data_IF_983670926796
#
_entry.id   IF_983670926796
#
_cell.length_a   1.000
_cell.length_b   1.000
_cell.length_c   1.000
_cell.angle_alpha   90.00
_cell.angle_beta   90.00
_cell.angle_gamma   90.00
#
_symmetry.space_group_name_H-M   'P 1'
#
loop_
_entity.id
_entity.type
_entity.pdbx_description
1 polymer ?
#
# COMPACT_ATOMS: atom_id res chain seq x y z
N UNK A 1 20.92 17.78 -7.10
CA UNK A 1 19.37 17.09 -6.76
C UNK A 1 19.34 17.33 -5.17
N UNK A 2 19.10 18.14 -4.74
CA UNK A 2 18.44 18.04 -3.23
C UNK A 2 17.54 17.16 -2.96
N UNK A 3 18.04 16.24 -1.53
CA UNK A 3 16.60 15.32 -1.27
C UNK A 3 15.31 15.66 -0.98
N UNK A 4 14.01 15.08 -1.68
CA UNK A 4 13.02 15.35 -1.70
C UNK A 4 12.35 15.21 -0.46
N UNK A 5 11.97 16.06 0.31
CA UNK A 5 11.07 15.73 1.35
C UNK A 5 10.39 15.17 1.34
N UNK A 6 10.73 13.96 2.33
CA UNK A 6 9.84 12.70 2.83
C UNK A 6 8.51 12.82 3.63
N UNK A 7 7.45 12.82 2.01
CA UNK A 7 6.14 12.69 2.33
C UNK A 7 5.87 11.85 3.60
N UNK A 8 5.28 11.87 4.56
CA UNK A 8 4.56 11.61 5.73
C UNK A 8 3.17 11.32 5.10
N UNK A 9 2.84 9.87 4.91
CA UNK A 9 1.58 9.52 4.18
C UNK A 9 0.97 8.31 5.47
N UNK A 10 -0.53 8.54 5.68
CA UNK A 10 -1.27 7.52 6.33
C UNK A 10 -0.98 5.93 5.54
N UNK A 11 -1.50 4.98 6.78
CA UNK A 11 -1.26 3.54 5.72
C UNK A 11 -2.76 3.68 4.41
N UNK A 12 -3.41 4.39 4.81
CA UNK A 12 -4.63 4.20 4.06
C UNK A 12 -3.89 5.28 3.12
N UNK A 13 -3.65 6.62 2.95
CA UNK A 13 -3.11 7.27 1.79
C UNK A 13 -2.45 6.57 0.88
N UNK A 14 -1.35 5.79 1.58
CA UNK A 14 -0.26 4.77 0.64
C UNK A 14 -0.91 3.52 0.03
N UNK A 15 -2.04 3.19 0.83
CA UNK A 15 -2.72 2.36 -0.28
C UNK A 15 -3.40 2.41 -1.25
N UNK A 16 -4.28 3.85 -0.80
CA UNK A 16 -5.06 4.41 -2.48
C UNK A 16 -4.51 4.76 -3.23
N UNK A 17 -3.44 5.38 -2.82
CA UNK A 17 -2.09 5.71 -4.02
C UNK A 17 -1.32 4.44 -4.91
N UNK A 18 -1.34 3.37 -4.33
CA UNK A 18 -0.72 2.11 -4.54
C UNK A 18 -1.86 1.62 -5.47
N UNK A 19 -3.22 1.54 -4.39
CA UNK A 19 -4.04 0.73 -5.51
C UNK A 19 -4.50 1.09 -6.82
N UNK A 20 -4.40 2.71 -6.85
CA UNK A 20 -4.84 3.86 -7.83
C UNK A 20 -3.72 3.55 -9.26
N UNK A 21 -2.34 3.38 -8.99
CA UNK A 21 -1.40 2.93 -9.66
C UNK A 21 -1.24 1.56 -10.09
N UNK A 22 -2.22 0.63 -9.44
CA UNK A 22 -2.15 -0.85 -10.14
C UNK A 22 -3.36 -0.76 -11.38
N UNK A 23 -4.59 -0.07 -10.52
CA UNK A 23 -5.62 0.00 -11.90
C UNK A 23 -5.23 0.73 -12.41
N UNK A 24 -4.64 2.10 -13.19
CA UNK A 24 -3.98 2.42 -13.91
C UNK A 24 -3.21 1.59 -15.00
N UNK A 25 -2.19 0.83 -14.38
CA UNK A 25 -0.94 0.01 -15.30
C UNK A 25 -2.30 -1.42 -15.79
N UNK A 26 -3.47 -1.18 -15.37
CA UNK A 26 -4.65 -2.70 -15.63
C UNK A 26 -5.05 -2.18 -16.88
N UNK A 27 -5.61 -1.04 -16.97
CA UNK A 27 -6.41 -0.48 -17.68
C UNK A 27 -5.39 0.04 -19.13
N UNK A 28 -3.93 -0.10 -18.67
CA UNK A 28 -3.60 0.37 -20.01
C UNK A 28 -2.57 -1.22 -20.68
N UNK A 29 -2.99 -1.96 -20.00
CA UNK A 29 -2.30 -3.54 -20.27
C UNK A 29 -1.15 -4.03 -20.00
N UNK A 30 -0.58 -3.06 -18.73
CA UNK A 30 0.59 -3.74 -18.60
C UNK A 30 0.49 -4.42 -17.19
N UNK A 31 -0.60 -4.95 -16.79
CA UNK A 31 -0.86 -6.00 -16.04
C UNK A 31 -2.13 -6.39 -16.24
N UNK A 32 -2.31 -7.78 -16.08
CA UNK A 32 -3.78 -8.19 -16.26
C UNK A 32 -4.86 -7.74 -15.32
N UNK A 33 -5.69 -7.88 -15.43
CA UNK A 33 -6.72 -7.67 -14.12
C UNK A 33 -7.03 -8.33 -13.24
N UNK A 34 -6.72 -9.67 -13.39
CA UNK A 34 -6.91 -10.42 -12.19
C UNK A 34 -5.54 -10.39 -11.32
N UNK A 35 -4.37 -9.90 -11.90
CA UNK A 35 -3.42 -9.62 -10.90
C UNK A 35 -3.40 -8.13 -10.20
N UNK A 36 -3.89 -7.18 -10.69
CA UNK A 36 -4.31 -5.80 -10.36
C UNK A 36 -5.79 -6.22 -9.13
N UNK A 37 -6.59 -7.16 -9.51
CA UNK A 37 -7.53 -7.66 -8.18
C UNK A 37 -6.83 -7.70 -7.08
N UNK A 38 -5.91 -8.79 -6.94
CA UNK A 38 -5.11 -9.65 -6.00
C UNK A 38 -4.41 -8.70 -5.37
N UNK A 39 -3.58 -7.45 -6.26
CA UNK A 39 -2.47 -6.93 -5.59
C UNK A 39 -3.02 -5.54 -5.11
N UNK A 40 -4.60 -5.10 -5.73
CA UNK A 40 -5.35 -4.56 -4.40
C UNK A 40 -5.72 -4.56 -3.56
N UNK A 41 -6.44 -5.78 -3.36
CA UNK A 41 -6.97 -6.62 -2.27
C UNK A 41 -6.27 -6.97 -0.90
N UNK A 42 -4.46 -7.48 -1.06
CA UNK A 42 -3.81 -7.84 -0.15
C UNK A 42 -3.22 -6.24 0.08
N UNK A 43 -3.32 -5.11 -0.45
CA UNK A 43 -2.88 -3.90 0.49
C UNK A 43 -4.11 -3.70 1.04
N UNK A 44 -5.22 -3.32 0.57
CA UNK A 44 -6.46 -3.05 1.58
C UNK A 44 -6.47 -4.26 2.68
N UNK A 45 -6.27 -5.43 2.25
CA UNK A 45 -6.25 -6.63 3.93
C UNK A 45 -4.81 -5.75 4.75
N UNK A 46 -3.75 -5.54 3.85
CA UNK A 46 -2.74 -4.73 5.19
C UNK A 46 -3.06 -3.69 5.57
N UNK A 47 -3.82 -2.78 5.25
CA UNK A 47 -4.30 -1.50 6.01
C UNK A 47 -5.16 -1.64 7.08
N UNK A 48 -6.16 -2.61 6.61
CA UNK A 48 -7.18 -3.23 7.79
C UNK A 48 -6.55 -3.96 9.09
N UNK A 49 -5.64 -4.78 8.55
CA UNK A 49 -4.66 -4.97 10.01
C UNK A 49 -3.27 -4.11 10.25
N UNK A 50 -3.13 -3.52 9.93
CA UNK A 50 -1.27 -2.48 10.00
C UNK A 50 -2.29 -1.22 10.59
N UNK A 51 -3.57 -1.05 10.83
CA UNK A 51 -4.02 0.18 10.96
C UNK A 51 -3.97 1.75 9.74
N UNK A 52 -4.96 1.51 9.56
CA UNK A 52 -5.43 2.75 8.52
C UNK A 52 -4.86 4.28 8.36
N UNK A 53 -4.97 4.39 9.91
CA UNK A 53 -4.47 5.86 10.27
C UNK A 53 -3.42 6.16 10.36
N UNK A 54 -2.17 5.35 11.06
CA UNK A 54 -0.87 5.21 11.31
C UNK A 54 -0.48 5.86 9.89
N UNK A 55 0.80 6.33 10.31
CA UNK A 55 1.89 6.80 9.44
C UNK A 55 3.05 5.77 8.94
N UNK A 56 2.65 5.28 7.52
CA UNK A 56 3.54 4.29 7.10
C UNK A 56 4.67 3.98 7.58
N UNK A 57 5.84 5.28 7.67
CA UNK A 57 6.90 5.17 7.79
C UNK A 57 7.56 5.11 9.57
N UNK A 58 6.10 5.40 10.18
CA UNK A 58 6.20 5.16 11.46
C UNK A 58 5.94 3.11 12.25
N UNK A 59 5.75 2.43 10.94
CA UNK A 59 5.42 0.96 10.70
C UNK A 59 7.07 0.23 11.39
N UNK A 60 7.19 -0.28 12.55
CA UNK A 60 8.25 -1.13 12.56
C UNK A 60 8.19 -2.58 11.70
N UNK A 61 9.84 -3.45 12.07
CA UNK A 61 9.46 -4.48 11.67
C UNK A 61 8.21 -5.35 12.41
N UNK A 62 8.60 -5.03 14.08
CA UNK A 62 7.64 -6.01 14.73
C UNK A 62 6.43 -5.72 14.00
N UNK A 63 5.52 -4.62 13.82
CA UNK A 63 4.43 -4.19 13.57
C UNK A 63 4.23 -5.15 12.00
N UNK A 64 5.02 -5.29 11.12
CA UNK A 64 4.80 -6.18 10.26
C UNK A 64 4.74 -7.48 10.26
N UNK A 65 5.79 -7.54 11.25
CA UNK A 65 5.23 -9.24 11.70
C UNK A 65 4.46 -9.68 12.59
N UNK A 66 3.93 -8.78 13.20
CA UNK A 66 2.07 -8.76 14.00
C UNK A 66 1.38 -8.95 12.53
N UNK A 67 1.36 -8.26 11.58
CA UNK A 67 0.18 -8.20 10.15
C UNK A 67 0.00 -9.67 9.39
N UNK A 68 2.34 -10.45 9.28
CA UNK A 68 1.66 -11.70 8.75
C UNK A 68 1.16 -12.47 9.74
N UNK A 69 0.91 -12.47 10.85
CA UNK A 69 0.73 -13.76 11.88
C UNK A 69 -0.85 -13.84 11.99
N UNK A 70 -1.55 -12.78 11.49
CA UNK A 70 -3.33 -12.63 11.09
C UNK A 70 -3.69 -13.37 9.73
#
# INVERSE_FOLDING_TARGET
MRPSDVQRLTVAESVDRYAGMVRAKASTGALTPKTAEVYVRDVVTFAALAGAERVLDDLTGEDVDEVLLR
#
